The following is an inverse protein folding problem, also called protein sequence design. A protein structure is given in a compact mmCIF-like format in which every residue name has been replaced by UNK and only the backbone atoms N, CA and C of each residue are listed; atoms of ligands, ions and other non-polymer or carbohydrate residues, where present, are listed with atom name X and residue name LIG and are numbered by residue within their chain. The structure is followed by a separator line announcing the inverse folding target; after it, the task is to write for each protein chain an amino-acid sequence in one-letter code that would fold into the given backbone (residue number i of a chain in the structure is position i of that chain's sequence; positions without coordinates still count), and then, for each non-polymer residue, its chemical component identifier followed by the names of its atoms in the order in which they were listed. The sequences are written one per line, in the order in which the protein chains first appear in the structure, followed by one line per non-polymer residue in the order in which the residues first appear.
data_IF_663572750292
#
_entry.id   IF_663572750292
#
_cell.length_a   1.000
_cell.length_b   1.000
_cell.length_c   1.000
_cell.angle_alpha   90.00
_cell.angle_beta   90.00
_cell.angle_gamma   90.00
#
_symmetry.space_group_name_H-M   'P 1'
#
loop_
_entity.id
_entity.type
_entity.pdbx_description
1 polymer ?
#
# COMPACT_ATOMS: atom_id res chain seq x y z
N UNK A 1 -11.52 11.09 -20.71
CA UNK A 1 -12.47 10.68 -19.39
C UNK A 1 -11.52 9.62 -18.83
N UNK A 2 -10.64 8.99 -18.72
CA UNK A 2 -9.48 7.99 -17.72
C UNK A 2 -8.69 8.48 -16.56
N UNK A 3 -8.48 10.17 -16.71
CA UNK A 3 -7.67 10.46 -15.56
C UNK A 3 -8.75 10.07 -14.07
N UNK A 4 -10.05 10.35 -14.49
CA UNK A 4 -11.02 10.49 -13.02
C UNK A 4 -11.40 9.41 -11.98
N UNK A 5 -10.58 7.87 -12.62
CA UNK A 5 -10.28 7.15 -11.80
C UNK A 5 -8.76 6.24 -11.41
N UNK A 6 -7.99 7.18 -11.50
CA UNK A 6 -6.51 7.03 -11.74
C UNK A 6 -6.57 6.38 -9.95
N UNK A 7 -7.11 7.67 -8.75
CA UNK A 7 -6.65 7.02 -7.44
C UNK A 7 -7.46 6.22 -6.78
N UNK A 8 -8.62 5.84 -7.80
CA UNK A 8 -9.78 4.85 -7.22
C UNK A 8 -8.94 3.53 -7.73
N UNK A 9 -8.57 3.63 -8.74
CA UNK A 9 -8.07 1.74 -9.28
C UNK A 9 -6.64 1.99 -8.86
N UNK A 10 -5.47 2.85 -8.57
CA UNK A 10 -4.32 2.91 -7.34
C UNK A 10 -4.94 1.83 -5.79
N UNK A 11 -6.33 2.69 -5.70
CA UNK A 11 -6.23 2.12 -4.31
C UNK A 11 -6.18 0.30 -3.78
N UNK A 12 -6.83 -0.03 -4.99
CA UNK A 12 -6.52 -2.01 -4.97
C UNK A 12 -5.31 -2.92 -5.20
N UNK A 13 -4.23 -2.07 -5.49
CA UNK A 13 -2.96 -2.24 -5.47
C UNK A 13 -2.27 -1.84 -4.21
N UNK A 14 -2.56 -0.62 -3.67
CA UNK A 14 -2.12 0.13 -2.27
C UNK A 14 -2.56 -0.44 -1.14
N UNK A 15 -3.79 -1.71 -0.84
CA UNK A 15 -4.45 -2.10 -0.11
C UNK A 15 -3.16 -3.82 0.09
N UNK A 16 -3.31 -3.90 -1.51
CA UNK A 16 -2.85 -5.53 -1.64
C UNK A 16 -1.24 -5.17 -0.84
N UNK A 17 -0.73 -4.27 -1.79
CA UNK A 17 0.98 -4.10 -1.28
C UNK A 17 0.98 -3.77 0.26
N UNK A 18 0.35 -2.98 0.62
CA UNK A 18 0.54 -2.25 2.16
C UNK A 18 0.20 -3.59 3.02
N UNK A 19 -1.03 -4.54 3.35
CA UNK A 19 -1.03 -5.37 3.83
C UNK A 19 -0.18 -6.71 3.91
N UNK A 20 0.51 -6.32 2.52
CA UNK A 20 2.08 -7.54 2.66
C UNK A 20 3.16 -6.97 3.54
N UNK A 21 2.98 -5.91 3.71
CA UNK A 21 4.52 -4.69 3.97
C UNK A 21 3.63 -4.58 5.26
N UNK A 22 2.28 -4.94 6.15
CA UNK A 22 2.19 -4.63 7.31
C UNK A 22 2.60 -5.99 8.43
N UNK A 23 2.19 -7.15 7.25
CA UNK A 23 2.70 -8.26 7.94
C UNK A 23 3.65 -8.16 8.19
N UNK A 24 4.72 -8.34 7.68
CA UNK A 24 6.14 -8.23 7.82
C UNK A 24 6.62 -7.13 8.82
N UNK A 25 5.72 -6.08 9.34
CA UNK A 25 6.07 -4.84 9.95
C UNK A 25 5.76 -5.46 11.30
N UNK A 26 4.57 -6.21 11.27
CA UNK A 26 4.07 -7.36 12.63
C UNK A 26 4.97 -8.39 13.13
N UNK A 27 5.60 -9.15 11.80
CA UNK A 27 6.70 -10.18 12.12
C UNK A 27 7.71 -9.39 13.24
N UNK A 28 8.22 -8.77 12.23
CA UNK A 28 9.34 -7.88 12.87
C UNK A 28 9.47 -7.40 14.66
N UNK A 29 8.16 -6.65 14.30
CA UNK A 29 7.45 -6.44 16.25
C UNK A 29 7.64 -7.49 17.31
N UNK A 30 6.90 -8.61 16.36
CA UNK A 30 7.36 -9.88 17.23
C UNK A 30 8.65 -10.73 17.26
N UNK A 31 9.33 -10.81 16.43
CA UNK A 31 10.84 -10.72 16.67
C UNK A 31 11.76 -9.66 17.40
N UNK A 32 11.70 -8.76 17.34
CA UNK A 32 12.23 -8.04 18.12
C UNK A 32 11.85 -7.50 19.36
N UNK A 33 12.35 -7.39 20.53
CA UNK A 33 12.49 -6.23 21.54
C UNK A 33 11.59 -5.29 21.20
N UNK A 34 10.20 -4.91 21.57
CA UNK A 34 9.60 -3.51 21.28
C UNK A 34 9.48 -2.88 22.71
N UNK A 35 10.19 -1.43 22.60
CA UNK A 35 10.39 -1.03 23.52
C UNK A 35 9.32 0.53 23.41
N UNK A 36 8.97 0.56 24.88
CA UNK A 36 7.75 1.58 24.86
C UNK A 36 6.74 0.48 25.69
N UNK A 37 5.35 2.02 26.15
CA UNK A 37 4.17 1.19 26.61
C UNK A 37 3.38 0.62 25.50
N UNK A 38 2.62 -0.50 26.00
CA UNK A 38 1.21 -0.65 24.96
C UNK A 38 0.50 0.13 23.66
N UNK A 39 0.20 1.63 24.73
CA UNK A 39 -0.17 2.79 24.27
C UNK A 39 0.43 3.17 22.70
N UNK A 40 2.13 3.53 23.24
CA UNK A 40 3.05 3.78 22.06
C UNK A 40 3.04 2.74 21.04
N UNK A 41 3.00 1.69 20.74
CA UNK A 41 3.22 0.88 20.51
C UNK A 41 1.86 1.01 19.52
N UNK A 42 0.52 1.14 19.99
CA UNK A 42 -0.28 1.16 19.00
C UNK A 42 -0.38 2.34 18.43
N UNK A 43 -0.05 2.95 19.07
CA UNK A 43 0.11 4.86 17.91
C UNK A 43 0.97 4.48 16.52
N UNK A 44 2.47 4.02 17.02
CA UNK A 44 3.07 3.58 16.07
C UNK A 44 2.54 3.00 15.07
N UNK A 45 1.82 1.52 15.49
CA UNK A 45 1.64 0.85 14.52
C UNK A 45 0.44 1.37 13.69
N UNK A 46 -0.37 2.19 14.22
CA UNK A 46 -1.36 3.22 13.41
C UNK A 46 -0.69 4.37 12.48
N UNK A 47 0.19 5.04 13.06
CA UNK A 47 1.22 5.96 11.99
C UNK A 47 1.42 5.10 11.20
N UNK A 48 2.21 4.39 11.08
CA UNK A 48 3.22 3.39 10.16
C UNK A 48 1.73 3.04 9.31
N UNK A 49 0.57 2.16 9.73
CA UNK A 49 -0.41 2.03 8.24
C UNK A 49 -0.62 2.98 7.78
N UNK A 50 -1.00 4.11 8.39
CA UNK A 50 -1.38 4.62 7.49
C UNK A 50 -0.07 5.74 6.67
N UNK A 51 0.90 5.52 7.03
CA UNK A 51 2.18 6.20 6.25
C UNK A 51 2.33 5.03 5.11
N UNK A 52 2.82 3.79 5.19
CA UNK A 52 3.01 2.94 3.83
C UNK A 52 2.03 2.80 3.11
N UNK A 53 0.39 2.56 3.47
CA UNK A 53 -0.73 2.81 2.90
C UNK A 53 -0.72 4.62 1.58
N UNK A 54 -0.73 5.18 2.36
CA UNK A 54 -0.26 6.64 2.04
C UNK A 54 1.04 6.49 0.98
N UNK A 55 1.97 6.21 1.53
CA UNK A 55 3.32 5.68 0.33
C UNK A 55 3.15 5.13 -0.97
N UNK A 56 2.38 4.15 -0.77
CA UNK A 56 1.99 2.76 -2.38
C UNK A 56 1.01 3.34 -2.56
N UNK A 57 0.09 4.24 -1.78
CA UNK A 57 -1.23 4.57 -3.37
C UNK A 57 -0.65 5.48 -3.51
N UNK A 58 0.65 6.63 -3.53
CA UNK A 58 0.95 7.74 -4.36
C UNK A 58 2.00 6.93 -5.54
N UNK A 59 2.79 5.92 -4.97
CA UNK A 59 3.62 5.04 -6.05
C UNK A 59 2.64 4.35 -7.30
N UNK A 60 1.52 4.33 -6.78
CA UNK A 60 0.77 3.66 -7.88
C UNK A 60 -0.33 4.44 -8.75
N UNK A 61 -0.45 5.75 -8.04
CA UNK A 61 -0.81 7.04 -9.05
C UNK A 61 -0.04 7.01 -9.67
N UNK A 62 1.20 7.50 -9.38
CA UNK A 62 2.48 7.59 -10.74
C UNK A 62 2.57 6.70 -11.41
N UNK A 63 2.63 5.38 -11.08
CA UNK A 63 2.80 4.43 -12.04
C UNK A 63 1.18 4.22 -12.85
N UNK A 64 0.37 4.28 -12.69
CA UNK A 64 -0.58 4.29 -13.81
C UNK A 64 -0.55 5.51 -14.61
N UNK A 65 -0.41 6.31 -13.44
CA UNK A 65 -0.49 7.93 -14.49
C UNK A 65 1.05 7.82 -15.76
N UNK A 66 1.85 7.41 -15.23
CA UNK A 66 3.01 6.77 -16.94
C UNK A 66 2.49 6.06 -17.36
N UNK A 67 1.60 5.01 -17.40
CA UNK A 67 1.60 3.18 -17.84
C UNK A 67 -0.36 3.68 -17.57
N UNK A 68 -0.88 3.74 -18.30
CA UNK A 68 -2.65 3.89 -17.98
C UNK A 68 -3.40 2.71 -18.42
N UNK A 69 -2.71 2.06 -18.94
CA UNK A 69 -3.19 0.57 -19.55
C UNK A 69 -2.59 -0.51 -19.01
N UNK A 70 -1.94 -0.34 -17.65
CA UNK A 70 -1.33 -1.52 -16.96
C UNK A 70 -2.28 -2.17 -16.06
N UNK A 71 -3.55 -1.98 -16.40
CA UNK A 71 -4.51 -2.89 -15.52
C UNK A 71 -5.79 -3.51 -16.34
N UNK A 72 -5.16 -3.02 -17.58
CA UNK A 72 -6.50 -3.91 -18.57
C UNK A 72 -5.70 -5.29 -18.68
N UNK A 73 -6.75 -6.04 -18.73
CA UNK A 73 -6.03 -7.57 -19.24
C UNK A 73 -5.29 -7.46 -20.35
N UNK A 74 -4.07 -7.68 -20.66
CA UNK A 74 -3.59 -7.91 -21.78
C UNK A 74 -4.58 -8.34 -22.82
N UNK A 75 -4.76 -8.09 -23.70
CA UNK A 75 -5.97 -8.52 -24.71
C UNK A 75 -4.71 -10.06 -25.47
N UNK A 76 -4.94 -11.11 -25.09
CA UNK A 76 -4.82 -12.31 -25.84
C UNK A 76 -5.00 -12.45 -27.09
N UNK A 77 -4.15 -11.77 -28.08
CA UNK A 77 -4.16 -11.84 -29.26
C UNK A 77 -3.47 -13.45 -29.49
N UNK A 78 -4.30 -14.41 -29.62
CA UNK A 78 -4.41 -15.81 -29.83
C UNK A 78 -5.02 -15.94 -31.25
#
# INVERSE_FOLDING_TARGET
MTQKSLPRRALKYAVVSSSIIMLLVLYAMLARDITGSSLEVAFRLVVTTFGVFGAMWLVFIFYLFTNPDADKPREKEF
#
